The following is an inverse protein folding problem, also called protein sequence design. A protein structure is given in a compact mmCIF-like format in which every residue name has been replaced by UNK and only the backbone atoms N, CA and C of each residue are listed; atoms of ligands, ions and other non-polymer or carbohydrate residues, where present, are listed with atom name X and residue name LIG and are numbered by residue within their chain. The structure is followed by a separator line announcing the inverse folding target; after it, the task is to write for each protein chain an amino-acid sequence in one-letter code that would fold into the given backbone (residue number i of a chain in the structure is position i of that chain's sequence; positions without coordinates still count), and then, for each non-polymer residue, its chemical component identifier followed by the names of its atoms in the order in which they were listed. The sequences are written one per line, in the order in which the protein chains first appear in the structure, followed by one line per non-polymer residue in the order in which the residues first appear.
data_IF_386938220994
#
_entry.id   IF_386938220994
#
_cell.length_a   1.000
_cell.length_b   1.000
_cell.length_c   1.000
_cell.angle_alpha   90.00
_cell.angle_beta   90.00
_cell.angle_gamma   90.00
#
_symmetry.space_group_name_H-M   'P 1'
#
loop_
_entity.id
_entity.type
_entity.pdbx_description
1 polymer ?
#
# COMPACT_ATOMS: atom_id res chain seq x y z
N UNK A 1 39.59 -0.24 6.95
CA UNK A 1 41.16 -1.06 6.13
C UNK A 1 40.23 -2.54 5.96
N UNK A 2 38.73 -2.37 6.84
CA UNK A 2 37.85 -3.67 6.64
C UNK A 2 36.88 -3.66 5.40
N UNK A 3 36.42 -2.77 4.42
CA UNK A 3 36.03 -2.54 3.38
C UNK A 3 36.59 -3.33 2.07
N UNK A 4 37.97 -3.28 1.99
CA UNK A 4 38.61 -3.80 1.29
C UNK A 4 38.91 -5.51 1.65
N UNK A 5 38.89 -5.82 2.58
CA UNK A 5 38.37 -7.57 2.94
C UNK A 5 36.61 -7.60 2.16
N UNK A 6 35.46 -7.41 2.33
CA UNK A 6 34.49 -7.04 1.84
C UNK A 6 34.27 -7.66 0.62
N UNK A 7 34.59 -6.40 -0.15
CA UNK A 7 34.86 -6.33 -1.54
C UNK A 7 35.80 -7.04 -2.26
N UNK A 8 36.88 -7.64 -1.85
CA UNK A 8 37.82 -9.41 -2.26
C UNK A 8 36.99 -10.17 -1.83
N UNK A 9 36.09 -10.82 -0.89
CA UNK A 9 35.68 -11.95 -0.03
C UNK A 9 34.52 -12.28 -1.45
N UNK A 10 33.48 -10.67 -1.60
CA UNK A 10 32.34 -10.74 -3.07
C UNK A 10 32.74 -10.94 -4.03
N UNK A 11 34.07 -10.35 -4.53
CA UNK A 11 34.51 -10.57 -5.61
C UNK A 11 35.15 -11.97 -6.01
N UNK A 12 35.56 -12.65 -4.81
CA UNK A 12 36.34 -14.10 -4.73
C UNK A 12 35.02 -14.97 -5.11
N UNK A 13 33.77 -15.03 -4.69
CA UNK A 13 32.38 -15.64 -4.24
C UNK A 13 32.04 -15.30 -6.06
N UNK A 14 32.02 -14.29 -6.68
CA UNK A 14 31.70 -13.62 -7.94
C UNK A 14 32.26 -14.35 -8.80
N UNK A 15 33.48 -14.70 -8.48
CA UNK A 15 34.07 -15.49 -9.67
C UNK A 15 34.30 -16.65 -10.06
N UNK A 16 33.87 -17.43 -8.41
CA UNK A 16 33.16 -18.97 -8.63
C UNK A 16 32.00 -18.95 -9.50
N UNK A 17 31.04 -18.20 -9.82
CA UNK A 17 29.81 -18.19 -10.89
C UNK A 17 29.89 -17.74 -11.89
N UNK A 18 31.53 -17.66 -12.14
CA UNK A 18 31.58 -17.10 -13.66
C UNK A 18 32.17 -18.58 -14.48
N UNK A 19 31.38 -18.39 -15.82
CA UNK A 19 31.34 -20.08 -16.37
C UNK A 19 32.87 -20.69 -16.27
N UNK A 20 33.46 -21.24 -15.99
CA UNK A 20 34.40 -21.95 -16.47
C UNK A 20 34.26 -22.79 -17.40
N UNK A 21 35.26 -23.08 -18.89
CA UNK A 21 34.90 -23.80 -19.74
C UNK A 21 34.90 -25.46 -19.10
N UNK A 22 33.95 -26.10 -19.42
CA UNK A 22 33.37 -27.33 -18.83
C UNK A 22 32.99 -27.66 -17.33
N UNK A 23 32.82 -26.73 -16.89
CA UNK A 23 32.61 -27.14 -15.34
C UNK A 23 31.09 -25.80 -15.36
N UNK A 24 29.97 -26.86 -14.76
CA UNK A 24 29.05 -26.29 -14.27
C UNK A 24 29.32 -25.75 -12.56
N UNK A 25 29.05 -24.45 -12.42
CA UNK A 25 29.65 -23.86 -11.23
C UNK A 25 28.50 -24.50 -10.19
N UNK A 26 29.12 -24.51 -9.32
CA UNK A 26 28.28 -24.84 -7.51
C UNK A 26 27.28 -23.69 -6.98
N UNK A 27 26.40 -23.37 -7.92
CA UNK A 27 25.57 -22.43 -7.59
C UNK A 27 25.07 -22.44 -6.19
N UNK A 28 24.76 -23.68 -5.39
CA UNK A 28 23.99 -24.06 -4.40
C UNK A 28 25.06 -23.38 -2.98
N UNK A 29 26.12 -23.74 -3.31
CA UNK A 29 27.27 -22.96 -2.12
C UNK A 29 27.73 -21.67 -2.20
N UNK A 30 27.68 -21.03 -3.69
CA UNK A 30 28.11 -19.90 -3.87
C UNK A 30 26.37 -18.86 -3.31
N UNK A 31 25.18 -19.75 -3.29
CA UNK A 31 24.48 -18.80 -2.52
C UNK A 31 24.48 -19.33 -1.10
N UNK A 32 25.02 -20.18 -0.35
CA UNK A 32 25.40 -20.10 1.03
C UNK A 32 26.58 -19.08 1.16
N UNK A 33 27.35 -19.35 0.99
CA UNK A 33 28.72 -17.96 0.75
C UNK A 33 28.19 -16.48 1.01
N UNK A 34 27.25 -16.41 0.04
CA UNK A 34 26.53 -15.05 0.04
C UNK A 34 25.25 -14.92 1.48
N UNK A 35 25.12 -16.06 1.77
CA UNK A 35 24.00 -15.50 2.81
C UNK A 35 24.76 -15.54 4.13
N UNK A 36 26.48 -15.67 4.49
CA UNK A 36 26.78 -15.42 5.44
C UNK A 36 27.36 -14.24 5.37
N UNK A 37 27.92 -13.93 4.15
CA UNK A 37 28.59 -12.62 3.79
C UNK A 37 27.29 -11.60 4.26
N UNK A 38 26.05 -11.49 4.04
CA UNK A 38 25.06 -10.66 4.04
C UNK A 38 24.91 -10.23 5.31
N UNK A 39 24.87 -11.58 6.46
CA UNK A 39 25.04 -11.82 7.46
C UNK A 39 26.31 -10.99 8.75
N UNK A 40 27.55 -11.10 7.98
CA UNK A 40 28.54 -10.07 8.39
C UNK A 40 28.19 -8.40 7.97
N UNK A 41 27.54 -8.27 6.95
CA UNK A 41 27.73 -7.11 6.74
C UNK A 41 26.69 -6.35 7.94
N UNK A 42 25.67 -7.41 7.41
CA UNK A 42 24.67 -6.46 8.73
C UNK A 42 24.87 -6.43 10.36
N UNK A 43 25.98 -7.66 10.78
CA UNK A 43 26.88 -6.79 12.27
C UNK A 43 27.65 -5.47 11.77
N UNK A 44 28.04 -5.11 10.34
CA UNK A 44 28.61 -3.75 10.55
C UNK A 44 27.62 -2.49 9.88
N UNK A 45 26.48 -2.75 10.35
CA UNK A 45 25.63 -1.93 10.05
C UNK A 45 25.62 -1.38 8.54
N UNK A 46 25.72 -2.16 7.43
CA UNK A 46 25.76 -1.88 5.92
C UNK A 46 24.69 -2.70 5.16
N UNK A 47 23.51 -2.14 5.26
CA UNK A 47 22.35 -2.45 5.15
C UNK A 47 22.10 -2.91 3.46
N UNK A 48 22.93 -1.79 2.52
CA UNK A 48 22.52 -1.83 0.78
C UNK A 48 23.78 -2.82 0.26
N UNK A 49 24.72 -3.09 0.83
CA UNK A 49 25.32 -4.11 0.89
C UNK A 49 25.02 -5.59 0.86
N UNK A 50 24.25 -6.00 1.88
CA UNK A 50 24.04 -7.16 2.35
C UNK A 50 22.31 -7.01 1.50
N UNK A 51 21.98 -6.08 1.17
CA UNK A 51 20.78 -6.33 -0.13
C UNK A 51 21.34 -6.45 -1.42
N UNK A 52 22.27 -6.24 -1.77
CA UNK A 52 23.18 -6.65 -3.11
C UNK A 52 23.72 -8.32 -2.97
N UNK A 53 23.95 -8.63 -2.07
CA UNK A 53 24.44 -10.21 -1.59
C UNK A 53 23.34 -11.10 -2.23
N UNK A 54 22.09 -10.36 -1.03
CA UNK A 54 20.20 -11.20 -1.06
C UNK A 54 20.16 -11.29 -2.90
N UNK A 55 20.72 -10.31 -3.35
CA UNK A 55 19.90 -10.09 -4.89
C UNK A 55 21.00 -11.32 -5.58
N UNK A 56 22.19 -11.39 -5.43
CA UNK A 56 23.09 -12.35 -6.18
C UNK A 56 22.29 -13.75 -5.71
N UNK A 57 22.10 -14.04 -4.46
CA UNK A 57 21.04 -15.38 -3.78
C UNK A 57 20.19 -15.33 -4.56
N UNK A 58 19.33 -14.56 -4.68
CA UNK A 58 17.86 -14.65 -5.41
C UNK A 58 18.23 -15.73 -7.02
N UNK A 59 19.39 -14.63 -7.58
CA UNK A 59 19.72 -15.43 -9.07
C UNK A 59 19.90 -16.51 -9.15
N UNK A 60 20.71 -17.06 -7.94
CA UNK A 60 21.53 -18.23 -7.77
C UNK A 60 20.33 -19.37 -7.72
N UNK A 61 19.47 -19.03 -6.80
CA UNK A 61 18.33 -19.84 -6.48
C UNK A 61 16.94 -19.85 -7.98
N UNK A 62 17.08 -18.75 -8.55
CA UNK A 62 16.23 -18.74 -10.00
C UNK A 62 16.99 -20.02 -11.27
N UNK A 63 18.89 -19.66 -10.94
CA UNK A 63 18.83 -21.06 -11.67
C UNK A 63 18.89 -22.47 -11.58
N UNK A 64 19.23 -22.13 -10.11
CA UNK A 64 18.34 -23.49 -9.35
C UNK A 64 17.16 -23.96 -9.42
N UNK A 65 16.42 -23.13 -10.18
CA UNK A 65 14.75 -23.09 -10.16
C UNK A 65 14.04 -23.65 -9.06
N UNK A 66 14.52 -22.78 -7.91
CA UNK A 66 13.81 -22.85 -6.22
C UNK A 66 12.85 -21.54 -6.36
N UNK A 67 11.76 -21.42 -6.86
CA UNK A 67 10.93 -20.65 -6.77
C UNK A 67 10.34 -20.26 -5.36
N UNK A 68 10.37 -20.64 -4.25
CA UNK A 68 9.71 -20.26 -3.06
C UNK A 68 11.23 -19.39 -2.61
N UNK A 69 12.44 -20.29 -2.86
CA UNK A 69 14.13 -19.61 -2.17
C UNK A 69 14.20 -18.32 -2.95
N UNK A 70 13.95 -18.34 -3.73
CA UNK A 70 14.17 -16.64 -4.81
C UNK A 70 13.35 -16.05 -4.26
N UNK A 71 11.82 -15.83 -4.48
CA UNK A 71 11.17 -15.21 -3.72
C UNK A 71 11.44 -14.88 -2.60
N UNK A 72 11.79 -15.46 -1.55
CA UNK A 72 12.12 -15.05 -0.02
C UNK A 72 13.26 -14.00 0.17
N UNK A 73 14.76 -14.15 -1.23
CA UNK A 73 15.68 -13.91 -1.34
C UNK A 73 15.55 -12.45 -1.87
N UNK A 74 14.24 -12.43 -2.98
CA UNK A 74 14.23 -11.03 -3.52
C UNK A 74 13.66 -10.11 -2.24
N UNK A 75 12.27 -10.58 -1.47
CA UNK A 75 11.88 -9.79 -0.59
C UNK A 75 12.76 -9.04 0.60
N UNK A 76 13.50 -10.36 1.14
CA UNK A 76 14.98 -9.69 1.93
C UNK A 76 15.55 -8.80 1.56
N UNK A 77 15.63 -8.68 0.23
CA UNK A 77 16.65 -8.00 -0.36
C UNK A 77 16.09 -6.46 -0.22
N UNK A 78 14.91 -6.58 -1.03
CA UNK A 78 14.06 -5.22 -0.97
C UNK A 78 13.97 -4.63 0.25
N UNK A 79 13.73 -5.24 1.24
CA UNK A 79 13.58 -4.91 2.90
C UNK A 79 14.98 -3.68 3.21
N UNK A 80 15.98 -4.62 3.19
CA UNK A 80 17.46 -3.78 3.35
C UNK A 80 17.54 -2.46 2.26
N UNK A 81 17.07 -2.58 1.21
CA UNK A 81 17.16 -1.87 0.33
C UNK A 81 16.20 -0.48 1.00
N UNK A 82 14.73 -0.69 1.57
CA UNK A 82 13.84 0.26 2.01
C UNK A 82 14.83 0.70 2.85
N UNK A 83 14.94 -0.03 4.08
CA UNK A 83 15.71 0.42 5.39
C UNK A 83 16.94 1.26 4.86
N UNK A 84 18.03 1.18 4.05
CA UNK A 84 19.13 2.20 3.47
C UNK A 84 18.30 3.22 2.84
N UNK A 85 17.45 3.31 2.39
CA UNK A 85 16.68 4.32 1.48
C UNK A 85 15.83 5.24 3.16
N UNK A 86 15.03 4.59 4.09
CA UNK A 86 14.79 5.24 5.03
C UNK A 86 16.04 5.58 6.12
N UNK A 87 17.21 5.13 6.29
CA UNK A 87 18.44 5.97 7.10
C UNK A 87 18.99 6.84 6.01
N UNK A 88 18.73 6.89 4.47
CA UNK A 88 19.42 8.30 3.33
C UNK A 88 18.22 9.34 3.89
N UNK A 89 17.02 9.34 4.14
CA UNK A 89 15.92 9.74 3.78
C UNK A 89 15.79 10.43 5.95
N UNK A 90 16.04 9.78 6.89
CA UNK A 90 16.48 10.55 8.03
C UNK A 90 17.59 11.13 7.87
N UNK A 91 18.74 10.98 7.43
CA UNK A 91 19.87 11.64 7.52
C UNK A 91 20.06 12.98 6.61
N UNK A 92 18.41 13.03 5.45
CA UNK A 92 18.60 13.96 4.47
C UNK A 92 19.47 13.99 3.54
N UNK A 93 20.26 12.75 3.67
CA UNK A 93 21.13 12.79 2.05
C UNK A 93 20.60 12.92 0.58
N UNK A 94 20.86 14.43 -0.22
CA UNK A 94 21.03 13.98 -1.25
C UNK A 94 21.01 13.49 -1.72
N UNK A 95 20.37 12.10 -2.64
CA UNK A 95 20.19 10.80 -3.07
C UNK A 95 19.73 10.89 -4.39
N UNK A 96 20.01 10.00 -5.45
CA UNK A 96 19.26 9.65 -6.20
C UNK A 96 18.28 8.44 -6.41
N UNK A 97 17.50 8.23 -5.25
CA UNK A 97 16.39 7.25 -4.64
C UNK A 97 17.04 5.66 -5.28
N UNK A 98 18.15 5.21 -5.74
CA UNK A 98 18.68 4.49 -6.62
C UNK A 98 18.14 2.95 -5.45
N UNK A 99 18.79 3.34 -4.13
CA UNK A 99 17.94 2.32 -2.82
C UNK A 99 16.16 2.01 -3.30
N UNK A 100 15.84 2.78 -3.41
CA UNK A 100 14.43 2.52 -3.30
C UNK A 100 13.84 2.38 -5.01
N UNK A 101 14.79 2.39 -5.81
CA UNK A 101 14.47 2.05 -7.54
C UNK A 101 14.46 0.35 -7.33
N UNK A 102 15.75 0.11 -6.87
CA UNK A 102 16.57 -1.27 -6.51
C UNK A 102 15.40 -1.94 -5.63
N UNK A 103 14.84 -1.86 -4.81
CA UNK A 103 13.55 -2.26 -3.68
C UNK A 103 12.74 -2.56 -4.63
N UNK A 104 11.55 -1.40 -5.28
CA UNK A 104 10.73 -1.61 -6.20
C UNK A 104 11.13 -2.80 -7.52
N UNK A 105 11.97 -2.58 -8.32
CA UNK A 105 12.56 -3.76 -8.76
C UNK A 105 12.26 -5.23 -8.15
N UNK A 106 12.92 -5.46 -7.15
CA UNK A 106 13.12 -6.75 -6.25
C UNK A 106 11.96 -7.21 -6.15
N UNK A 107 10.87 -6.10 -5.43
CA UNK A 107 9.56 -6.93 -5.11
C UNK A 107 8.79 -7.20 -6.52
N UNK A 108 9.12 -6.29 -7.54
CA UNK A 108 8.10 -6.92 -8.71
C UNK A 108 8.56 -7.96 -9.40
N UNK A 109 9.85 -8.04 -9.05
CA UNK A 109 10.67 -9.63 -9.49
C UNK A 109 9.89 -10.42 -8.54
N UNK A 110 9.25 -10.52 -7.29
CA UNK A 110 9.09 -11.50 -6.41
C UNK A 110 7.25 -11.55 -6.33
N UNK A 111 6.44 -10.40 -6.85
CA UNK A 111 5.38 -10.23 -6.89
C UNK A 111 5.03 -11.31 -8.09
N UNK A 112 5.96 -10.79 -9.48
CA UNK A 112 5.73 -11.54 -10.52
C UNK A 112 5.75 -13.42 -10.50
N UNK A 113 7.06 -14.05 -9.40
CA UNK A 113 7.51 -15.11 -8.89
C UNK A 113 6.04 -15.98 -8.26
N UNK A 114 5.80 -14.98 -7.28
CA UNK A 114 4.27 -15.61 -6.31
C UNK A 114 3.07 -15.93 -8.02
N UNK A 115 2.70 -14.87 -8.84
CA UNK A 115 1.78 -15.07 -9.66
C UNK A 115 1.91 -16.46 -10.51
N UNK A 116 2.95 -16.79 -11.05
CA UNK A 116 4.01 -17.69 -11.71
C UNK A 116 3.61 -19.13 -10.81
N UNK A 117 3.41 -18.94 -9.43
CA UNK A 117 3.62 -19.99 -8.71
C UNK A 117 1.80 -19.88 -8.16
N UNK A 118 1.01 -19.61 -8.51
CA UNK A 118 -0.28 -19.17 -8.56
C UNK A 118 -1.06 -19.31 -7.09
N UNK A 119 -0.45 -18.43 -6.29
CA UNK A 119 -0.34 -17.64 -5.13
C UNK A 119 -0.74 -16.19 -5.11
N UNK A 120 -1.96 -15.48 -5.47
CA UNK A 120 -2.23 -14.44 -5.34
C UNK A 120 -2.05 -13.45 -4.62
N UNK A 121 -2.75 -14.04 -3.05
CA UNK A 121 -2.69 -13.62 -1.49
C UNK A 121 -1.32 -12.94 -1.46
N UNK A 122 -0.38 -14.24 -1.49
CA UNK A 122 1.23 -13.73 -1.16
C UNK A 122 1.78 -12.59 -1.98
N UNK A 123 1.34 -12.70 -2.97
CA UNK A 123 1.64 -11.41 -4.35
C UNK A 123 0.90 -10.08 -3.51
N UNK A 124 -0.41 -10.04 -3.51
CA UNK A 124 -0.93 -9.04 -2.91
C UNK A 124 -0.16 -8.29 -1.45
N UNK A 125 0.01 -9.08 -0.42
CA UNK A 125 0.77 -8.75 0.91
C UNK A 125 1.98 -8.28 0.30
N UNK A 126 2.95 -8.64 -0.64
CA UNK A 126 4.01 -8.11 -0.55
C UNK A 126 3.73 -6.40 -1.94
N UNK A 127 2.83 -6.25 -2.22
CA UNK A 127 2.20 -5.08 -2.58
C UNK A 127 1.58 -3.91 -1.44
N UNK A 128 1.09 -4.85 -0.91
CA UNK A 128 0.92 -3.74 -0.06
C UNK A 128 1.95 -3.20 1.46
N UNK A 129 3.31 -4.04 1.61
CA UNK A 129 3.93 -4.40 2.37
C UNK A 129 4.99 -2.57 1.60
N UNK A 130 5.06 -2.99 0.15
CA UNK A 130 5.32 -1.93 -0.89
C UNK A 130 4.86 -0.50 -0.91
N UNK A 131 3.88 -0.63 -0.70
CA UNK A 131 2.41 0.80 -0.59
C UNK A 131 2.84 1.46 0.77
N UNK A 132 2.77 0.59 1.68
CA UNK A 132 2.79 1.11 2.80
C UNK A 132 4.53 1.82 3.23
N UNK A 133 5.87 0.71 2.70
CA UNK A 133 6.75 1.59 2.91
C UNK A 133 6.80 3.00 1.40
N UNK A 134 6.34 3.34 0.33
CA UNK A 134 6.32 4.23 0.03
C UNK A 134 5.38 5.36 0.41
N UNK A 135 4.29 4.90 0.99
CA UNK A 135 3.65 6.23 1.78
C UNK A 135 4.52 6.46 3.00
N UNK A 136 5.24 6.17 4.02
CA UNK A 136 6.04 6.26 4.84
C UNK A 136 7.38 7.08 4.17
N UNK A 137 7.87 7.00 3.01
CA UNK A 137 8.54 7.75 2.41
C UNK A 137 7.65 8.77 1.99
N UNK A 138 6.81 9.12 1.87
CA UNK A 138 6.08 10.44 1.70
C UNK A 138 5.73 10.72 0.13
N UNK A 139 5.95 9.44 -0.55
CA UNK A 139 5.31 8.93 -1.94
C UNK A 139 4.02 8.33 -2.47
N UNK A 140 2.59 9.19 -2.19
CA UNK A 140 1.53 8.65 -1.48
C UNK A 140 0.77 8.30 -3.47
N UNK A 141 2.29 8.92 -4.62
CA UNK A 141 1.52 8.93 -5.90
C UNK A 141 1.66 7.71 -6.24
N UNK A 142 2.91 6.76 -5.69
CA UNK A 142 3.71 5.81 -6.47
C UNK A 142 2.65 4.36 -5.91
N UNK A 143 2.34 4.71 -4.44
CA UNK A 143 1.75 4.19 -3.68
C UNK A 143 0.39 3.27 -4.18
N UNK A 144 -0.61 4.50 -4.77
CA UNK A 144 -1.47 4.18 -5.07
C UNK A 144 -1.85 3.06 -6.20
N UNK A 145 -0.69 3.22 -7.21
CA UNK A 145 -0.88 1.93 -7.94
C UNK A 145 -0.33 0.34 -7.12
N UNK A 146 0.15 0.71 -6.64
CA UNK A 146 0.74 -0.63 -5.72
C UNK A 146 -0.83 -1.18 -5.03
N UNK A 147 -1.48 -0.57 -4.42
CA UNK A 147 -2.62 -1.04 -3.26
C UNK A 147 -3.62 -1.41 -4.35
N UNK A 148 -4.07 -0.56 -5.73
CA UNK A 148 -4.65 -1.07 -6.52
C UNK A 148 -4.45 -2.21 -7.32
N UNK A 149 -3.47 -2.69 -7.08
CA UNK A 149 -2.62 -3.77 -8.09
C UNK A 149 -3.25 -4.97 -6.75
N UNK A 150 -3.04 -4.56 -5.31
CA UNK A 150 -3.23 -5.47 -4.50
C UNK A 150 -4.87 -6.05 -4.41
N UNK A 151 -5.69 -4.91 -4.65
CA UNK A 151 -7.35 -4.78 -4.35
C UNK A 151 -7.78 -5.83 -5.81
N UNK A 152 -6.55 -5.57 -6.72
CA UNK A 152 -7.00 -6.65 -8.17
C UNK A 152 -6.95 -8.08 -7.97
N UNK A 153 -5.95 -8.58 -6.72
CA UNK A 153 -5.07 -9.43 -6.37
C UNK A 153 -5.90 -10.12 -5.73
N UNK A 154 -6.62 -9.11 -4.74
CA UNK A 154 -7.57 -9.78 -3.65
C UNK A 154 -9.06 -9.89 -3.87
N UNK A 155 -9.23 -9.99 -5.06
CA UNK A 155 -11.09 -9.40 -5.34
C UNK A 155 -11.74 -11.04 -4.77
N UNK A 156 -10.88 -12.17 -4.47
CA UNK A 156 -11.77 -13.09 -4.17
C UNK A 156 -11.78 -13.31 -2.56
N UNK A 157 -11.35 -12.04 -1.52
CA UNK A 157 -11.44 -12.23 -0.62
C UNK A 157 -11.92 -10.57 -0.46
N UNK A 158 -13.47 -10.04 -0.16
CA UNK A 158 -13.83 -9.20 -0.30
C UNK A 158 -13.49 -7.90 0.66
N UNK A 159 -13.23 -8.74 2.26
CA UNK A 159 -12.70 -7.78 3.07
C UNK A 159 -11.36 -7.02 2.82
N UNK A 160 -10.27 -7.85 2.31
CA UNK A 160 -8.77 -7.44 2.03
C UNK A 160 -8.82 -6.65 0.64
N UNK A 161 -9.84 -6.67 0.22
CA UNK A 161 -9.75 -5.71 -0.94
C UNK A 161 -10.27 -4.31 -0.75
N UNK A 162 -11.89 -4.26 0.55
CA UNK A 162 -12.02 -2.94 0.36
C UNK A 162 -11.13 -2.77 1.36
N UNK A 163 -10.32 -3.00 2.26
CA UNK A 163 -9.30 -2.50 3.12
C UNK A 163 -8.14 -1.63 2.60
N UNK A 164 -7.69 -2.70 1.47
CA UNK A 164 -6.80 -2.17 0.07
C UNK A 164 -7.18 -0.60 -0.75
N UNK A 165 -8.55 -0.88 -1.26
CA UNK A 165 -9.14 0.33 -1.68
C UNK A 165 -9.19 1.46 -0.59
N UNK A 166 -9.48 1.30 0.79
CA UNK A 166 -9.34 2.52 1.65
C UNK A 166 -8.22 2.82 1.85
N UNK A 167 -6.97 1.98 1.91
CA UNK A 167 -5.63 2.57 1.62
C UNK A 167 -5.68 3.71 0.29
N UNK A 168 -6.11 2.94 -0.63
CA UNK A 168 -6.12 3.86 -2.15
C UNK A 168 -6.73 4.97 -1.88
N UNK A 169 -7.85 5.18 -1.06
CA UNK A 169 -8.72 6.33 -0.89
C UNK A 169 -8.23 7.90 0.08
N UNK A 170 -7.42 6.71 1.24
CA UNK A 170 -6.46 7.54 1.86
C UNK A 170 -5.25 8.38 1.10
N UNK A 171 -4.33 7.57 -0.23
CA UNK A 171 -3.68 8.08 -0.70
C UNK A 171 -3.84 9.31 -1.28
N UNK A 172 -5.28 8.89 -1.94
CA UNK A 172 -5.93 10.31 -2.72
C UNK A 172 -6.46 11.38 -2.49
N UNK A 173 -6.56 11.12 -1.03
CA UNK A 173 -6.83 12.41 0.08
C UNK A 173 -5.71 13.32 0.35
N UNK A 174 -4.18 12.76 0.82
CA UNK A 174 -3.22 12.91 0.89
C UNK A 174 -2.75 14.40 -0.79
N UNK A 175 -2.94 13.16 -1.45
CA UNK A 175 -2.63 13.93 -2.83
C UNK A 175 -3.58 15.08 -3.19
N UNK A 176 -4.53 15.38 -2.82
CA UNK A 176 -5.85 16.28 -2.73
C UNK A 176 -6.52 16.10 -4.06
N UNK A 177 -6.62 14.60 -4.94
CA UNK A 177 -7.64 14.20 -5.56
C UNK A 177 -8.96 13.71 -4.77
N UNK A 178 -10.03 14.57 -4.29
CA UNK A 178 -10.90 14.82 -3.57
C UNK A 178 -12.03 13.95 -4.42
N UNK A 179 -11.86 14.66 -5.96
CA UNK A 179 -12.85 14.08 -7.05
C UNK A 179 -12.60 12.17 -7.01
N UNK A 180 -10.85 12.24 -7.13
CA UNK A 180 -10.86 10.85 -7.22
C UNK A 180 -11.15 9.78 -6.07
N UNK A 181 -11.22 10.35 -5.07
CA UNK A 181 -11.22 9.68 -3.64
C UNK A 181 -12.90 9.61 -3.51
N UNK A 182 -13.30 10.42 -4.04
CA UNK A 182 -14.63 10.27 -4.15
C UNK A 182 -15.42 9.13 -4.89
N UNK A 183 -14.45 8.71 -5.71
CA UNK A 183 -14.89 7.76 -6.78
C UNK A 183 -14.79 5.87 -6.75
N UNK A 184 -13.52 6.35 -5.78
CA UNK A 184 -13.29 5.03 -5.14
C UNK A 184 -14.05 4.66 -4.04
N UNK A 185 -14.50 5.29 -3.29
CA UNK A 185 -15.33 5.25 -1.79
C UNK A 185 -17.16 4.84 -2.20
N UNK A 186 -17.11 5.35 -3.40
CA UNK A 186 -18.28 4.87 -4.12
C UNK A 186 -18.08 3.61 -4.44
N UNK A 187 -16.95 3.21 -5.26
CA UNK A 187 -16.98 1.87 -5.68
C UNK A 187 -17.03 0.78 -4.22
N UNK A 188 -16.52 1.31 -3.13
CA UNK A 188 -16.21 0.45 -2.15
C UNK A 188 -17.79 0.21 -1.54
N UNK A 189 -18.11 1.24 -1.55
CA UNK A 189 -19.87 0.92 -1.06
C UNK A 189 -20.53 -0.14 -1.84
N UNK A 190 -20.47 0.13 -3.22
CA UNK A 190 -21.56 -0.56 -4.37
C UNK A 190 -20.63 -2.05 -3.85
N UNK A 191 -18.92 -2.15 -3.65
CA UNK A 191 -18.64 -3.86 -4.04
C UNK A 191 -19.51 -4.24 -2.89
N UNK A 192 -19.18 -3.38 -1.25
CA UNK A 192 -19.78 -3.93 0.34
C UNK A 192 -21.25 -4.29 -0.05
N UNK A 193 -21.89 -3.19 -0.81
CA UNK A 193 -23.60 -3.80 -0.89
C UNK A 193 -23.60 -5.05 -1.41
N UNK A 194 -22.98 -5.35 -3.01
CA UNK A 194 -23.28 -6.12 -3.56
C UNK A 194 -22.50 -8.18 -3.26
N UNK A 195 -22.16 -7.39 -2.18
CA UNK A 195 -21.62 -9.21 -1.12
C UNK A 195 -22.49 -8.96 0.16
N UNK A 196 -22.74 -8.24 0.68
CA UNK A 196 -24.06 -8.40 1.78
C UNK A 196 -25.64 -8.98 1.03
N UNK A 197 -26.11 -8.40 -0.13
CA UNK A 197 -26.81 -8.68 -0.85
C UNK A 197 -26.92 -10.29 -1.56
N UNK A 198 -25.49 -10.51 -1.82
CA UNK A 198 -25.27 -12.31 -2.03
C UNK A 198 -25.30 -13.20 -1.23
N UNK A 199 -24.78 -12.17 0.06
CA UNK A 199 -25.00 -13.19 1.35
C UNK A 199 -25.99 -13.87 2.16
N UNK A 200 -26.61 -12.58 1.93
CA UNK A 200 -27.94 -12.42 3.11
C UNK A 200 -29.38 -11.69 2.39
N UNK A 201 -29.47 -11.68 1.17
CA UNK A 201 -30.36 -11.65 0.12
C UNK A 201 -30.90 -9.99 -0.01
N UNK A 202 -31.35 -9.75 -0.42
CA UNK A 202 -32.07 -8.02 -0.62
C UNK A 202 -32.32 -7.11 0.02
N UNK A 203 -32.66 -7.79 1.30
CA UNK A 203 -33.39 -6.85 2.34
C UNK A 203 -32.64 -7.04 3.80
N UNK A 204 -31.55 -7.73 3.97
CA UNK A 204 -30.54 -7.78 5.39
C UNK A 204 -29.93 -7.26 5.53
N UNK A 205 -29.70 -6.51 6.75
CA UNK A 205 -29.19 -5.56 6.61
C UNK A 205 -27.16 -5.71 7.01
N UNK A 206 -26.49 -5.04 6.68
CA UNK A 206 -25.19 -5.59 6.73
C UNK A 206 -24.49 -5.92 8.02
N UNK A 207 -24.34 -7.15 8.59
CA UNK A 207 -23.35 -7.47 9.74
C UNK A 207 -22.11 -7.72 9.98
N UNK A 208 -21.41 -6.95 10.81
CA UNK A 208 -19.47 -7.08 11.14
C UNK A 208 -19.35 -5.73 10.50
N UNK A 209 -18.01 -6.27 9.88
CA UNK A 209 -17.35 -5.39 9.07
C UNK A 209 -17.97 -4.62 8.52
N UNK A 210 -18.60 -5.12 7.03
CA UNK A 210 -19.24 -4.13 6.33
C UNK A 210 -20.03 -3.66 6.82
N UNK A 211 -20.60 -2.89 8.21
CA UNK A 211 -21.08 -1.93 8.55
C UNK A 211 -20.43 -0.99 8.83
N UNK A 212 -19.25 -1.35 9.32
CA UNK A 212 -18.21 -0.14 9.66
C UNK A 212 -17.65 0.67 8.42
N UNK A 213 -17.23 -0.17 7.82
CA UNK A 213 -16.57 0.28 6.47
C UNK A 213 -17.73 0.75 5.41
N UNK A 214 -19.18 0.50 5.20
CA UNK A 214 -20.30 1.45 5.08
C UNK A 214 -20.41 2.81 5.31
N UNK A 215 -20.60 2.54 6.64
CA UNK A 215 -20.47 3.70 7.55
C UNK A 215 -19.65 5.04 7.61
N UNK A 216 -17.66 4.25 7.53
CA UNK A 216 -17.01 5.01 7.12
C UNK A 216 -17.04 5.95 5.81
N UNK A 217 -17.51 5.06 4.99
CA UNK A 217 -18.00 5.27 3.43
C UNK A 217 -18.39 6.65 3.19
N UNK A 218 -19.59 6.13 3.85
CA UNK A 218 -20.90 7.54 3.80
C UNK A 218 -20.27 8.81 4.35
N UNK A 219 -19.72 8.81 5.75
CA UNK A 219 -19.22 9.80 6.40
C UNK A 219 -18.11 10.69 5.48
N UNK A 220 -17.41 9.89 4.99
CA UNK A 220 -16.07 10.55 4.03
C UNK A 220 -16.48 10.96 3.07
N UNK A 221 -17.74 10.21 2.28
CA UNK A 221 -18.43 10.71 0.80
C UNK A 221 -19.11 11.97 1.34
N UNK A 222 -19.85 12.34 2.34
CA UNK A 222 -20.53 13.45 2.73
C UNK A 222 -19.78 14.52 3.12
N UNK A 223 -18.24 14.50 3.71
CA UNK A 223 -17.25 15.49 3.68
C UNK A 223 -16.53 15.46 2.84
N UNK A 224 -16.62 15.03 2.05
CA UNK A 224 -15.43 15.23 0.61
C UNK A 224 -16.94 16.19 -0.31
N UNK A 225 -17.86 15.96 -0.06
CA UNK A 225 -19.13 16.51 -1.15
C UNK A 225 -19.26 17.47 -0.36
N UNK A 226 -19.06 18.22 0.52
CA UNK A 226 -19.14 19.56 1.30
C UNK A 226 -18.26 20.37 1.37
N UNK A 227 -17.05 19.50 1.17
CA UNK A 227 -15.58 20.19 1.04
C UNK A 227 -15.50 20.52 -1.12
N UNK A 228 -16.39 19.89 -1.80
CA UNK A 228 -16.46 20.20 -3.13
C UNK A 228 -17.18 21.05 -3.66
N UNK A 229 -18.01 21.29 -3.27
CA UNK A 229 -19.43 21.87 -3.34
C UNK A 229 -19.95 21.54 -5.01
N UNK A 230 -19.64 20.17 -5.33
CA UNK A 230 -20.15 20.27 -6.44
C UNK A 230 -20.98 20.76 -7.26
N UNK A 231 -21.13 21.24 -8.10
CA UNK A 231 -22.51 21.73 -9.40
C UNK A 231 -23.16 21.05 -8.88
N UNK A 232 -24.59 21.51 -9.76
CA UNK A 232 -25.47 20.01 -10.03
C UNK A 232 -25.33 19.20 -11.44
N UNK A 233 -24.85 19.62 -12.04
CA UNK A 233 -24.61 19.21 -13.64
C UNK A 233 -23.09 18.05 -13.06
N UNK A 234 -22.42 18.75 -12.32
CA UNK A 234 -21.48 17.91 -12.03
C UNK A 234 -21.35 16.24 -11.00
N UNK A 235 -22.38 16.12 -10.43
CA UNK A 235 -22.82 15.54 -9.36
C UNK A 235 -23.79 14.11 -10.05
N UNK A 236 -22.92 13.31 -9.68
CA UNK A 236 -23.39 11.42 -9.92
C UNK A 236 -24.72 11.44 -8.84
N UNK A 237 -25.80 10.77 -9.65
CA UNK A 237 -26.93 10.53 -8.98
C UNK A 237 -26.97 9.85 -7.66
N UNK A 238 -25.80 9.16 -7.68
CA UNK A 238 -25.62 8.57 -6.25
C UNK A 238 -24.98 9.53 -4.90
N UNK A 239 -24.07 10.47 -5.59
CA UNK A 239 -23.58 11.44 -4.58
C UNK A 239 -25.40 12.26 -4.26
N UNK A 240 -26.11 12.72 -5.13
CA UNK A 240 -26.82 13.61 -4.78
C UNK A 240 -28.31 12.84 -3.95
N UNK A 241 -28.37 11.32 -4.33
CA UNK A 241 -29.31 10.96 -3.29
C UNK A 241 -29.18 10.57 -2.04
N UNK A 242 -27.43 11.16 -1.24
CA UNK A 242 -26.42 11.05 -0.25
C UNK A 242 -26.43 12.26 0.07
N UNK A 243 -26.76 13.23 -0.52
CA UNK A 243 -26.72 14.98 0.09
C UNK A 243 -28.58 14.68 0.27
N UNK A 244 -29.60 14.77 -0.15
CA UNK A 244 -31.11 14.39 -0.13
C UNK A 244 -31.16 13.49 0.82
N UNK A 245 -30.77 12.50 1.33
CA UNK A 245 -31.14 11.81 2.57
C UNK A 245 -30.48 12.90 3.75
N UNK A 246 -29.79 13.69 3.87
CA UNK A 246 -29.38 14.06 4.93
C UNK A 246 -29.33 15.91 5.18
N UNK A 247 -30.34 15.78 3.88
CA UNK A 247 -30.77 17.61 3.85
C UNK A 247 -32.30 17.04 4.60
N UNK A 248 -32.68 16.10 4.28
CA UNK A 248 -34.12 15.82 5.16
C UNK A 248 -34.63 15.33 6.34
N UNK A 249 -32.86 14.60 6.56
CA UNK A 249 -33.31 14.38 8.05
C UNK A 249 -33.16 15.05 8.91
N UNK A 250 -32.95 16.33 8.27
CA UNK A 250 -32.84 17.99 9.52
C UNK A 250 -34.42 18.09 9.37
N UNK A 251 -35.35 17.50 9.29
CA UNK A 251 -36.57 18.04 9.01
C UNK A 251 -37.53 17.17 9.64
N UNK A 252 -37.52 15.68 9.78
CA UNK A 252 -38.10 14.79 10.57
C UNK A 252 -37.81 14.55 11.85
N UNK A 253 -38.33 15.51 13.30
CA UNK A 253 -38.15 14.90 14.37
C UNK A 253 -38.85 14.07 14.33
N UNK A 254 -38.24 12.61 15.53
CA UNK A 254 -38.73 11.62 16.07
C UNK A 254 -38.06 10.44 15.82
N UNK A 255 -36.55 9.74 15.88
CA UNK A 255 -36.63 8.61 16.74
C UNK A 255 -35.37 8.10 17.18
N UNK A 256 -34.76 8.36 18.15
CA UNK A 256 -34.10 7.44 18.92
C UNK A 256 -32.99 6.43 18.19
N UNK A 257 -31.93 7.14 18.22
CA UNK A 257 -30.33 6.75 18.08
C UNK A 257 -29.28 7.57 18.37
N UNK A 258 -29.33 7.47 19.95
CA UNK A 258 -28.20 8.90 20.93
C UNK A 258 -26.78 8.27 20.98
N UNK A 259 -26.44 7.48 19.84
CA UNK A 259 -24.42 7.61 19.63
C UNK A 259 -24.25 8.39 18.20
N UNK A 260 -25.15 7.91 17.20
CA UNK A 260 -24.60 8.66 16.05
C UNK A 260 -24.62 10.06 15.85
N UNK A 261 -25.80 10.60 16.57
CA UNK A 261 -26.13 12.13 16.68
C UNK A 261 -24.94 13.17 17.08
N UNK A 262 -24.43 12.54 18.14
CA UNK A 262 -23.40 13.19 19.00
C UNK A 262 -22.65 13.71 17.84
N UNK A 263 -21.83 12.74 17.25
CA UNK A 263 -20.44 12.96 16.07
C UNK A 263 -20.81 13.90 15.08
N UNK A 264 -22.36 13.55 14.61
CA UNK A 264 -23.07 14.58 13.63
C UNK A 264 -23.08 16.02 14.10
N UNK A 265 -23.43 16.15 15.53
CA UNK A 265 -23.44 17.56 16.10
C UNK A 265 -22.21 17.90 15.94
N UNK A 266 -20.99 17.17 16.12
CA UNK A 266 -19.80 17.90 16.66
C UNK A 266 -19.20 18.22 14.98
N UNK A 267 -19.83 17.42 14.26
CA UNK A 267 -18.87 18.26 12.84
C UNK A 267 -19.74 18.82 12.43
N UNK A 268 -21.52 19.08 12.97
CA UNK A 268 -21.99 20.45 12.67
C UNK A 268 -21.51 21.60 13.30
N UNK A 269 -21.05 21.55 14.57
CA UNK A 269 -20.22 22.27 15.57
C UNK A 269 -18.88 23.11 14.71
N UNK A 270 -17.97 22.30 14.35
CA UNK A 270 -17.11 21.89 14.04
C UNK A 270 -16.97 23.11 12.41
N UNK A 271 -18.08 22.73 11.69
CA UNK A 271 -18.49 23.40 10.30
C UNK A 271 -18.89 24.99 10.98
N UNK A 272 -20.08 25.55 12.07
CA UNK A 272 -20.32 26.48 12.43
C UNK A 272 -17.95 27.13 13.02
N UNK A 273 -17.90 26.44 13.53
CA UNK A 273 -16.32 27.27 14.24
C UNK A 273 -15.40 27.83 12.67
N UNK A 274 -15.21 26.73 11.75
CA UNK A 274 -14.54 26.99 10.55
C UNK A 274 -15.32 28.01 9.87
N UNK A 275 -16.45 27.84 9.75
CA UNK A 275 -17.30 29.12 9.07
C UNK A 275 -17.14 30.37 9.63
N UNK A 276 -17.11 30.55 11.39
CA UNK A 276 -17.24 31.64 11.80
C UNK A 276 -15.67 32.01 11.96
N UNK A 277 -14.54 31.50 11.56
CA UNK A 277 -13.27 31.56 12.29
C UNK A 277 -12.57 32.55 10.79
N UNK A 278 -13.22 32.21 9.63
CA UNK A 278 -12.87 33.23 8.34
C UNK A 278 -13.08 34.72 8.01
N UNK A 279 -12.79 35.13 9.53
CA UNK A 279 -12.54 37.10 9.05
C UNK A 279 -13.66 38.07 9.29
N UNK A 280 -13.77 38.16 10.10
CA UNK A 280 -14.77 39.79 10.37
C UNK A 280 -13.64 40.95 10.17
N UNK A 281 -14.07 42.03 8.97
CA UNK A 281 -12.84 43.06 8.55
C UNK A 281 -11.76 42.62 7.60
N UNK A 282 -11.74 43.59 6.76
CA UNK A 282 -12.38 44.94 6.12
C UNK A 282 -12.31 45.01 4.63
N UNK A 283 -12.84 45.86 4.08
CA UNK A 283 -13.09 46.85 3.10
C UNK A 283 -12.29 46.45 1.89
#
# INVERSE_FOLDING_TARGET
MEDVDFLTKYRAVSSKLKKRFLRKPNVAEASEQFGSLSKDLLEHDNPHYAGFCCLVMARCEQTLSNSPGESHALVEAARLFLEAECTNQMLKCPGFEEHLIAAMNCYNFAIKVHIEQTQPAMAACLCLELGNALRGLNKPDQAMSYYQRAADLQYQNPLDCLESLGLVASCKIQTRDYDGALTIFTEMAYLAQERVASASGPASRPIGAFCDILARCEVTRVLLLMLLQPTPQRIRPEHAQTLERYTWESRSEDSAQGETDLFLVHVFLFMCLILQGGNPGLS
#
